data_IF_884043688843
#
_entry.id   IF_884043688843
#
_cell.length_a   1.000
_cell.length_b   1.000
_cell.length_c   1.000
_cell.angle_alpha   90.00
_cell.angle_beta   90.00
_cell.angle_gamma   90.00
#
_symmetry.space_group_name_H-M   'P 1'
#
loop_
_entity.id
_entity.type
_entity.pdbx_description
1 polymer ?
#
# COMPACT_ATOMS: atom_id res chain seq x y z
N UNK A 1 -10.11 -16.45 -9.31
CA UNK A 1 -10.43 -15.64 -8.99
C UNK A 1 -11.20 -14.62 -10.12
N UNK A 2 -12.59 -14.36 -9.17
CA UNK A 2 -13.90 -14.03 -9.91
C UNK A 2 -13.86 -12.74 -9.84
N UNK A 3 -13.71 -11.92 -11.41
CA UNK A 3 -13.96 -10.44 -11.53
C UNK A 3 -15.33 -9.69 -11.44
N UNK A 4 -15.87 -8.75 -10.47
CA UNK A 4 -16.96 -8.42 -10.43
C UNK A 4 -16.92 -6.88 -11.60
N UNK A 5 -18.25 -7.16 -12.31
CA UNK A 5 -17.75 -5.94 -13.05
C UNK A 5 -18.32 -4.19 -12.18
N UNK A 6 -17.79 -3.00 -12.29
CA UNK A 6 -18.26 -2.13 -11.31
C UNK A 6 -18.27 -1.01 -12.35
N UNK A 7 -19.40 -0.04 -12.44
CA UNK A 7 -19.53 0.90 -12.80
C UNK A 7 -18.95 2.11 -12.14
N UNK A 8 -18.42 2.89 -13.37
CA UNK A 8 -17.58 3.64 -12.70
C UNK A 8 -17.37 5.62 -14.05
N UNK A 9 -17.11 6.35 -13.30
CA UNK A 9 -17.44 7.84 -13.94
C UNK A 9 -15.87 7.80 -14.13
N UNK A 10 -15.67 7.90 -15.71
CA UNK A 10 -14.52 8.47 -16.27
C UNK A 10 -14.45 9.99 -16.83
N UNK A 11 -13.18 10.53 -17.67
CA UNK A 11 -13.14 11.76 -18.17
C UNK A 11 -12.79 10.84 -19.49
N UNK A 12 -14.58 11.26 -20.53
CA UNK A 12 -14.71 10.74 -22.03
C UNK A 12 -13.39 10.45 -22.85
N UNK A 13 -12.89 11.99 -22.73
CA UNK A 13 -11.85 12.22 -23.63
C UNK A 13 -10.43 11.05 -23.41
N UNK A 14 -10.21 11.02 -22.20
CA UNK A 14 -8.97 9.90 -21.08
C UNK A 14 -9.25 8.68 -22.09
N UNK A 15 -10.91 8.46 -21.22
CA UNK A 15 -10.70 6.82 -21.96
C UNK A 15 -10.97 6.30 -23.52
N UNK A 16 -11.28 7.45 -24.19
CA UNK A 16 -10.74 7.42 -25.70
C UNK A 16 -9.50 7.44 -26.11
N UNK A 17 -8.77 8.47 -26.04
CA UNK A 17 -7.30 8.25 -25.90
C UNK A 17 -6.95 6.84 -25.59
N UNK A 18 -6.86 5.99 -24.22
CA UNK A 18 -6.74 4.68 -23.60
C UNK A 18 -6.87 3.72 -25.28
N UNK A 19 -8.46 3.73 -25.40
CA UNK A 19 -8.78 2.88 -26.38
C UNK A 19 -8.10 3.05 -27.84
N UNK A 20 -7.65 4.28 -27.79
CA UNK A 20 -7.06 4.40 -29.48
C UNK A 20 -5.56 3.90 -29.17
N UNK A 21 -4.86 3.74 -27.93
CA UNK A 21 -3.58 3.40 -27.68
C UNK A 21 -3.28 1.66 -27.60
N UNK A 22 -4.57 1.50 -27.85
CA UNK A 22 -5.14 -0.57 -27.24
C UNK A 22 -4.63 -0.35 -25.74
N UNK A 23 -4.69 0.72 -24.26
CA UNK A 23 -4.30 0.42 -23.66
C UNK A 23 -5.16 -0.71 -22.85
N UNK A 24 -4.56 -1.32 -21.98
CA UNK A 24 -5.44 -2.70 -21.33
C UNK A 24 -6.18 -1.88 -19.65
N UNK A 25 -7.15 -1.31 -20.00
CA UNK A 25 -8.53 -0.64 -19.08
C UNK A 25 -8.22 -1.00 -18.03
N UNK A 26 -8.73 -2.36 -17.85
CA UNK A 26 -9.11 -3.41 -16.58
C UNK A 26 -7.95 -3.96 -15.85
N UNK A 27 -6.48 -3.85 -16.67
CA UNK A 27 -5.66 -4.52 -15.75
C UNK A 27 -4.63 -3.17 -15.36
N UNK A 28 -4.99 -1.96 -16.18
CA UNK A 28 -3.94 -0.89 -15.54
C UNK A 28 -4.92 -0.19 -14.17
N UNK A 29 -6.18 -0.42 -14.67
CA UNK A 29 -6.42 0.05 -13.15
C UNK A 29 -6.70 -0.95 -12.03
N UNK A 30 -6.85 -2.02 -12.46
CA UNK A 30 -6.64 -3.15 -11.27
C UNK A 30 -5.49 -2.86 -10.35
N UNK A 31 -4.42 -2.71 -11.42
CA UNK A 31 -3.03 -2.60 -10.84
C UNK A 31 -2.23 -1.23 -9.67
N UNK A 32 -3.45 -0.11 -10.33
CA UNK A 32 -3.16 1.21 -9.90
C UNK A 32 -4.26 1.08 -8.69
N UNK A 33 -5.29 0.72 -8.42
CA UNK A 33 -6.45 0.67 -7.18
C UNK A 33 -5.81 -0.52 -6.28
N UNK A 34 -5.09 -1.69 -6.85
CA UNK A 34 -4.17 -2.54 -5.53
C UNK A 34 -3.11 -1.63 -4.98
N UNK A 35 -2.28 -1.05 -5.60
CA UNK A 35 -1.52 0.05 -5.32
C UNK A 35 -2.52 0.94 -4.02
N UNK A 36 -3.12 1.78 -4.32
CA UNK A 36 -3.93 2.83 -3.93
C UNK A 36 -4.16 2.13 -2.44
N UNK A 37 -4.86 0.54 -2.64
CA UNK A 37 -5.45 0.09 -1.43
C UNK A 37 -3.97 -0.54 -0.83
N UNK A 38 -3.11 -0.90 -1.07
CA UNK A 38 -2.12 -1.39 -0.20
C UNK A 38 -1.68 -0.20 0.80
N UNK A 39 -1.49 1.01 -0.08
CA UNK A 39 -0.67 2.39 0.54
C UNK A 39 -2.06 2.53 1.86
N UNK A 40 -3.01 2.86 1.64
CA UNK A 40 -4.37 3.21 2.55
C UNK A 40 -3.85 2.09 3.53
N UNK A 41 -4.17 0.80 3.86
CA UNK A 41 -3.66 -0.02 4.34
C UNK A 41 -2.54 -0.24 5.36
N UNK A 42 -1.45 0.40 4.59
CA UNK A 42 -1.00 0.48 5.35
C UNK A 42 -0.37 1.81 6.42
N UNK A 43 -1.40 3.17 5.58
CA UNK A 43 -1.43 4.14 6.30
C UNK A 43 -2.27 3.73 7.77
N UNK A 44 -2.78 3.19 7.44
CA UNK A 44 -4.02 2.49 8.85
C UNK A 44 -2.97 1.77 9.43
N UNK A 45 -2.81 0.83 9.65
CA UNK A 45 -1.67 0.11 10.15
C UNK A 45 -0.57 0.75 11.13
N UNK A 46 0.31 1.48 10.42
CA UNK A 46 0.83 2.25 10.87
C UNK A 46 0.04 3.28 11.98
N UNK A 47 -0.92 3.83 11.93
CA UNK A 47 -1.61 4.76 12.92
C UNK A 47 -1.76 3.50 14.36
N UNK A 48 -2.70 2.76 13.49
CA UNK A 48 -3.26 1.61 15.00
C UNK A 48 -1.71 1.10 15.81
N UNK A 49 -0.76 0.89 14.78
CA UNK A 49 0.03 0.68 16.00
C UNK A 49 1.27 1.71 16.31
N UNK A 50 1.09 2.63 16.30
CA UNK A 50 1.85 4.00 16.25
C UNK A 50 1.91 4.12 17.83
N UNK A 51 1.21 3.60 18.77
CA UNK A 51 1.72 3.44 20.19
C UNK A 51 2.38 2.60 20.86
N UNK A 52 2.02 0.93 19.95
CA UNK A 52 2.75 -0.35 19.97
C UNK A 52 4.44 0.27 19.39
N UNK A 53 4.95 0.59 18.51
CA UNK A 53 6.51 0.86 17.69
C UNK A 53 6.78 2.38 19.05
N UNK A 54 6.05 3.21 19.17
CA UNK A 54 6.97 4.34 20.50
C UNK A 54 6.98 3.83 21.46
N UNK A 55 5.94 2.29 22.12
CA UNK A 55 6.65 1.92 23.33
C UNK A 55 7.40 0.67 23.09
N UNK A 56 7.64 0.21 21.77
CA UNK A 56 8.95 -0.30 22.22
C UNK A 56 10.42 0.25 21.45
N UNK A 57 10.03 1.54 20.97
CA UNK A 57 11.36 2.08 20.63
C UNK A 57 11.90 3.02 21.62
N UNK A 58 10.79 3.30 22.73
CA UNK A 58 11.63 3.64 24.60
C UNK A 58 11.97 2.86 24.96
N UNK A 59 11.27 1.28 25.04
CA UNK A 59 12.08 0.44 25.62
C UNK A 59 13.38 -0.27 25.03
N UNK A 60 13.69 -0.09 24.14
CA UNK A 60 14.95 0.04 23.01
C UNK A 60 15.67 1.16 23.49
N UNK A 61 15.54 2.36 23.46
CA UNK A 61 16.18 3.60 23.62
C UNK A 61 16.94 3.43 25.48
N UNK A 62 15.87 2.28 26.42
CA UNK A 62 15.99 2.19 27.63
C UNK A 62 17.01 1.42 27.72
N UNK A 63 17.03 0.19 27.07
CA UNK A 63 17.51 -1.49 27.38
C UNK A 63 18.49 -1.95 26.36
N UNK A 64 18.73 -0.63 25.21
CA UNK A 64 19.78 -1.40 23.81
C UNK A 64 18.53 -2.10 22.95
N UNK A 65 19.60 -2.52 22.06
CA UNK A 65 19.41 -3.40 21.21
C UNK A 65 19.04 -5.09 21.29
N UNK A 66 17.96 -5.59 21.74
CA UNK A 66 18.15 -7.04 21.87
C UNK A 66 18.65 -7.80 20.80
N UNK A 67 19.58 -8.20 21.72
CA UNK A 67 20.31 -9.61 21.11
C UNK A 67 21.56 -9.04 20.03
N UNK A 68 21.94 -7.55 20.17
CA UNK A 68 22.57 -6.82 19.77
C UNK A 68 24.21 -7.64 20.26
N UNK A 69 24.17 -8.14 21.38
CA UNK A 69 26.02 -9.05 21.70
C UNK A 69 25.66 -10.38 20.94
N UNK A 70 25.01 -10.87 19.63
CA UNK A 70 25.12 -12.06 19.26
C UNK A 70 25.16 -11.24 17.43
N UNK A 71 25.01 -9.86 17.15
CA UNK A 71 25.46 -9.73 15.53
C UNK A 71 26.98 -10.26 15.65
N UNK A 72 27.14 -11.08 14.15
CA UNK A 72 28.11 -11.15 13.43
C UNK A 72 28.63 -10.67 12.67
N UNK A 73 29.40 -9.84 12.23
CA UNK A 73 30.08 -8.79 11.64
C UNK A 73 30.95 -9.35 10.48
#
# INVERSE_FOLDING_TARGET
>A
MNKRATNLTIDPVLLDEARALNINLSATFEASLREAVRKEKASKWLEENRAALEGYNAWIEQNGLPLEKYRQF
#
